data_IF_981525335634
#
_entry.id   IF_981525335634
#
_cell.length_a   1.000
_cell.length_b   1.000
_cell.length_c   1.000
_cell.angle_alpha   90.00
_cell.angle_beta   90.00
_cell.angle_gamma   90.00
#
_symmetry.space_group_name_H-M   'P 1'
#
loop_
_entity.id
_entity.type
_entity.pdbx_description
1 polymer ?
#
# COMPACT_ATOMS: atom_id res chain seq x y z
N UNK A 1 14.02 -19.23 9.79
CA UNK A 1 13.18 -18.69 10.09
C UNK A 1 12.68 -17.84 8.53
N UNK A 2 11.21 -17.76 8.23
CA UNK A 2 10.96 -17.53 6.93
C UNK A 2 11.63 -16.08 6.49
N UNK A 3 11.94 -16.00 5.36
CA UNK A 3 12.18 -14.62 4.49
C UNK A 3 11.05 -13.93 4.49
N UNK A 4 9.83 -14.38 4.24
CA UNK A 4 8.68 -13.68 4.34
C UNK A 4 8.47 -12.90 5.29
N UNK A 5 8.94 -13.01 6.59
CA UNK A 5 8.79 -12.31 8.20
C UNK A 5 9.86 -10.90 8.32
N UNK A 6 10.86 -11.07 7.21
CA UNK A 6 12.19 -9.84 7.33
C UNK A 6 11.58 -8.60 6.78
N UNK A 7 11.82 -7.28 7.01
CA UNK A 7 11.11 -6.39 6.56
C UNK A 7 11.98 -5.68 5.37
N UNK A 8 11.58 -6.64 4.37
CA UNK A 8 12.32 -5.64 3.35
C UNK A 8 11.36 -6.10 1.92
N UNK A 9 10.59 -5.80 1.98
CA UNK A 9 9.66 -5.81 1.34
C UNK A 9 8.95 -4.25 1.36
N UNK A 10 8.29 -3.65 0.04
CA UNK A 10 7.62 -2.92 -0.56
C UNK A 10 6.20 -2.88 -1.05
N UNK A 11 5.59 -2.15 -1.37
CA UNK A 11 4.26 -2.07 -2.03
C UNK A 11 4.23 -1.04 -3.07
N UNK A 12 4.40 -0.93 -4.49
CA UNK A 12 4.55 -0.02 -5.19
C UNK A 12 3.02 -0.45 -6.09
N UNK A 13 2.53 0.74 -6.47
CA UNK A 13 1.47 1.04 -7.32
C UNK A 13 2.02 1.88 -8.92
N UNK A 14 1.32 1.97 -9.67
CA UNK A 14 1.19 2.94 -11.42
C UNK A 14 1.92 4.24 -10.75
N UNK A 15 1.59 4.73 -9.42
CA UNK A 15 2.10 6.10 -8.84
C UNK A 15 3.84 5.99 -8.41
N UNK A 16 4.13 4.54 -8.25
CA UNK A 16 5.41 4.67 -7.47
C UNK A 16 5.67 3.64 -6.44
N UNK A 17 6.72 4.17 -5.41
CA UNK A 17 6.60 3.65 -4.13
C UNK A 17 6.04 4.07 -3.25
N UNK A 18 4.31 2.74 -2.35
CA UNK A 18 3.97 3.35 -1.14
C UNK A 18 3.99 3.25 -0.49
N UNK A 19 4.54 2.20 -0.21
CA UNK A 19 5.72 2.02 1.44
C UNK A 19 6.80 0.81 1.55
N UNK A 20 7.67 1.01 2.02
CA UNK A 20 8.83 0.07 2.11
C UNK A 20 9.35 -0.29 3.51
N UNK A 21 9.81 -1.55 3.33
CA UNK A 21 10.54 -2.14 4.93
C UNK A 21 9.74 -2.60 5.70
N UNK A 22 8.36 -3.52 4.73
CA UNK A 22 7.30 -4.10 5.41
C UNK A 22 7.60 -4.81 5.53
N UNK A 23 6.96 -5.87 6.37
CA UNK A 23 7.08 -7.69 6.50
C UNK A 23 6.22 -8.46 5.19
N UNK A 24 5.93 -9.48 5.11
CA UNK A 24 5.29 -9.61 3.54
C UNK A 24 3.60 -9.83 4.13
N UNK A 25 3.13 -9.99 5.43
CA UNK A 25 1.92 -10.11 5.86
C UNK A 25 1.81 -8.19 5.64
N UNK A 26 2.43 -7.46 6.38
CA UNK A 26 2.10 -6.15 5.92
C UNK A 26 2.01 -5.38 4.65
N UNK A 27 2.89 -6.34 4.17
CA UNK A 27 2.80 -5.39 2.64
C UNK A 27 1.29 -6.24 2.05
N UNK A 28 1.06 -7.27 2.29
CA UNK A 28 -0.32 -8.06 1.85
C UNK A 28 -1.64 -7.38 2.46
N UNK A 29 -1.67 -6.77 3.59
CA UNK A 29 -2.30 -6.05 4.02
C UNK A 29 -2.09 -4.27 4.02
N UNK A 30 -1.09 -3.87 3.34
CA UNK A 30 -1.39 -2.57 2.35
C UNK A 30 -1.90 -2.91 1.33
N UNK A 31 -1.47 -3.95 0.44
CA UNK A 31 -2.30 -4.07 -1.15
C UNK A 31 -3.59 -4.15 -0.85
N UNK A 32 -4.48 -5.04 0.66
CA UNK A 32 -6.03 -5.42 0.39
C UNK A 32 -5.99 -3.92 0.47
N UNK A 33 -5.52 -2.80 1.42
CA UNK A 33 -6.28 -1.77 1.83
C UNK A 33 -6.26 -0.69 0.46
N UNK A 34 -5.54 -0.87 -0.20
CA UNK A 34 -5.10 0.22 -1.54
C UNK A 34 -6.15 -0.10 -2.89
N UNK A 35 -6.11 -1.42 -2.54
CA UNK A 35 -7.29 -2.01 -3.94
C UNK A 35 -8.03 -1.88 -3.31
N UNK A 36 -8.81 -1.55 -2.25
CA UNK A 36 -10.25 -0.94 -1.56
C UNK A 36 -10.72 0.66 -1.55
N UNK A 37 -9.29 1.10 -1.99
CA UNK A 37 -8.99 2.35 -2.18
C UNK A 37 -9.53 2.93 -3.85
N UNK A 38 -9.46 1.71 -4.49
CA UNK A 38 -9.38 1.62 -6.10
C UNK A 38 -7.97 1.96 -6.82
N UNK A 39 -6.77 1.67 -5.99
CA UNK A 39 -5.39 2.23 -6.93
C UNK A 39 -5.29 0.67 -7.23
N UNK A 40 -4.62 1.48 -8.52
CA UNK A 40 -4.42 -0.06 -9.53
C UNK A 40 -2.70 -0.11 -9.79
N UNK A 41 -2.68 -1.35 -10.31
CA UNK A 41 -1.21 -1.54 -10.56
C UNK A 41 -0.32 -1.97 -9.41
N UNK A 42 -0.60 -2.86 -8.62
CA UNK A 42 -0.13 -2.98 -7.14
C UNK A 42 0.82 -4.43 -7.44
N UNK A 43 1.69 -3.88 -6.48
CA UNK A 43 2.95 -4.91 -7.09
C UNK A 43 3.66 -5.23 -5.45
N UNK A 44 3.66 -6.45 -4.79
CA UNK A 44 4.38 -6.57 -3.61
C UNK A 44 6.07 -7.09 -4.39
N UNK A 45 7.32 -5.74 -3.93
CA UNK A 45 8.86 -5.94 -4.35
C UNK A 45 9.27 -6.49 -3.36
N UNK A 46 10.88 -6.53 -3.83
CA UNK A 46 11.95 -6.20 -2.13
C UNK A 46 12.29 -4.56 -1.99
N UNK A 47 13.21 -4.25 -0.85
CA UNK A 47 13.00 -2.69 -1.14
C UNK A 47 14.66 -2.32 -1.61
N UNK A 48 15.06 -3.26 -2.27
CA UNK A 48 16.44 -3.05 -3.18
C UNK A 48 15.57 -2.96 -4.58
N UNK A 49 14.67 -3.35 -4.97
CA UNK A 49 13.88 -2.98 -6.79
C UNK A 49 13.39 -1.81 -5.81
N UNK A 50 12.75 -1.60 -4.84
CA UNK A 50 11.62 0.29 -5.06
C UNK A 50 12.43 0.70 -4.81
N UNK A 51 13.61 0.91 -3.95
CA UNK A 51 14.94 1.68 -4.22
C UNK A 51 15.46 3.03 -5.61
N UNK A 52 14.66 2.17 -6.88
CA UNK A 52 15.03 3.01 -7.67
C UNK A 52 13.65 3.97 -8.29
N UNK A 53 12.38 3.88 -7.49
CA UNK A 53 11.14 4.17 -7.66
C UNK A 53 10.79 5.54 -7.05
N UNK A 54 10.72 6.71 -7.55
CA UNK A 54 9.75 7.96 -6.21
C UNK A 54 9.05 7.45 -5.55
N UNK A 55 8.92 7.74 -4.61
CA UNK A 55 7.74 7.51 -3.25
C UNK A 55 6.53 8.29 -3.87
N UNK A 56 5.36 7.67 -3.45
CA UNK A 56 4.26 8.59 -3.29
C UNK A 56 4.07 9.52 -2.71
N UNK A 57 3.77 10.35 -3.61
CA UNK A 57 3.30 11.82 -2.42
C UNK A 57 2.07 11.65 -2.07
N UNK A 58 2.09 11.26 -0.37
CA UNK A 58 0.79 10.95 -0.07
C UNK A 58 0.15 12.59 0.09
N UNK A 59 -0.58 12.60 -0.87
CA UNK A 59 -2.29 13.85 -0.76
C UNK A 59 -2.89 13.28 0.61
N UNK A 60 -3.07 13.69 1.65
CA UNK A 60 -3.47 13.44 2.69
C UNK A 60 -5.19 13.24 2.22
N UNK A 61 -4.96 11.83 2.55
CA UNK A 61 -6.24 11.52 2.05
C UNK A 61 -7.61 12.30 2.69
N UNK A 62 -8.45 13.19 2.28
CA UNK A 62 -9.94 13.19 2.43
C UNK A 62 -10.73 12.68 3.99
N UNK A 63 -10.97 12.41 4.58
CA UNK A 63 -11.88 11.23 5.34
C UNK A 63 -13.17 11.24 4.30
N UNK A 64 -13.32 10.07 4.13
CA UNK A 64 -14.41 9.73 3.37
C UNK A 64 -15.60 9.82 4.12
N UNK A 65 -16.34 11.04 4.55
CA UNK A 65 -18.10 10.87 4.64
C UNK A 65 -18.70 9.88 4.55
N UNK A 66 -19.06 9.12 5.82
CA UNK A 66 -20.00 7.85 5.90
C UNK A 66 -21.35 8.85 5.35
N UNK A 67 -21.98 8.22 4.03
CA UNK A 67 -23.44 8.65 4.00
C UNK A 67 -24.15 7.67 5.58
N UNK A 68 -24.73 8.62 6.27
CA UNK A 68 -25.67 8.19 7.31
C UNK A 68 -26.94 8.32 6.36
N UNK A 69 -27.68 6.84 6.68
CA UNK A 69 -28.90 6.98 5.58
C UNK A 69 -30.31 6.89 6.70
N UNK A 70 -30.28 8.02 6.52
CA UNK A 70 -31.95 8.61 7.48
C UNK A 70 -32.52 7.63 6.91
N UNK A 71 -33.19 6.56 7.27
CA UNK A 71 -34.50 5.86 6.80
C UNK A 71 -35.89 6.86 8.14
N UNK A 72 -36.70 7.24 7.29
CA UNK A 72 -37.63 8.03 7.98
C UNK A 72 -38.64 6.32 8.03
#
# INVERSE_FOLDING_TARGET
>A
MSELRERRWAVLSERGCEDSGLSYEDAAGLVARLRAERVSGLCVVTDAAAAHLPRVKKSAAKPKRSRKKSSA
#
